data_IF_217248172157
#
_entry.id   IF_217248172157
#
_cell.length_a   1.000
_cell.length_b   1.000
_cell.length_c   1.000
_cell.angle_alpha   90.00
_cell.angle_beta   90.00
_cell.angle_gamma   90.00
#
_symmetry.space_group_name_H-M   'P 1'
#
loop_
_entity.id
_entity.type
_entity.pdbx_description
1 polymer ?
#
# COMPACT_ATOMS: atom_id res chain seq x y z
N UNK A 1 -6.41 31.32 20.44
CA UNK A 1 -6.91 31.04 19.66
C UNK A 1 -6.09 29.93 18.82
N UNK A 2 -6.73 28.62 18.66
CA UNK A 2 -5.83 27.56 17.76
C UNK A 2 -6.05 27.86 16.40
N UNK A 3 -5.02 27.28 15.87
CA UNK A 3 -5.07 27.39 14.54
C UNK A 3 -5.80 26.43 13.76
N UNK A 4 -6.69 26.78 12.85
CA UNK A 4 -7.01 25.66 11.46
C UNK A 4 -6.46 24.59 10.82
N UNK A 5 -6.99 23.76 10.79
CA UNK A 5 -5.86 22.51 10.22
C UNK A 5 -5.92 22.34 8.99
N UNK A 6 -7.25 22.85 8.10
CA UNK A 6 -7.16 22.52 7.09
C UNK A 6 -6.35 22.57 5.66
N UNK A 7 -5.16 23.15 6.27
CA UNK A 7 -4.40 23.30 5.49
C UNK A 7 -3.40 22.23 5.11
N UNK A 8 -3.40 20.96 6.13
CA UNK A 8 -2.70 19.84 6.68
C UNK A 8 -3.42 19.03 5.53
N UNK A 9 -5.07 18.95 5.50
CA UNK A 9 -6.14 17.78 5.30
C UNK A 9 -5.56 18.31 3.24
N UNK A 10 -5.55 19.85 2.73
CA UNK A 10 -4.86 20.03 1.54
C UNK A 10 -3.85 19.27 1.05
N UNK A 11 -3.42 19.18 1.86
CA UNK A 11 -1.72 18.79 1.73
C UNK A 11 -1.77 17.00 1.61
N UNK A 12 -2.41 16.75 2.62
CA UNK A 12 -3.08 15.27 3.02
C UNK A 12 -3.64 14.97 1.36
N UNK A 13 -4.67 15.83 1.27
CA UNK A 13 -5.39 15.16 -0.07
C UNK A 13 -4.50 14.92 -1.73
N UNK A 14 -3.70 16.02 -1.35
CA UNK A 14 -2.29 16.44 -2.54
C UNK A 14 -1.50 14.68 -2.45
N UNK A 15 -0.83 14.68 -1.19
CA UNK A 15 -0.43 13.16 -1.16
C UNK A 15 -1.01 11.74 -1.31
N UNK A 16 -2.38 11.94 -1.14
CA UNK A 16 -3.12 11.08 -1.64
C UNK A 16 -2.97 11.00 -2.93
N UNK A 17 -3.47 11.89 -3.61
CA UNK A 17 -3.74 11.82 -5.32
C UNK A 17 -2.32 11.49 -5.60
N UNK A 18 -0.99 11.62 -5.32
CA UNK A 18 0.31 11.32 -5.14
C UNK A 18 0.43 9.79 -5.36
N UNK A 19 0.00 9.61 -4.39
CA UNK A 19 0.25 8.13 -4.48
C UNK A 19 -1.13 7.24 -4.83
N UNK A 20 -1.94 7.25 -5.29
CA UNK A 20 -2.51 7.04 -6.26
C UNK A 20 -2.18 7.17 -7.50
N UNK A 21 -1.76 8.50 -8.18
CA UNK A 21 -0.91 8.06 -9.41
C UNK A 21 0.42 7.39 -9.27
N UNK A 22 1.02 7.30 -8.78
CA UNK A 22 2.84 7.20 -9.05
C UNK A 22 1.90 5.47 -8.58
N UNK A 23 0.71 4.67 -7.74
CA UNK A 23 1.15 3.71 -7.56
C UNK A 23 0.34 2.87 -8.72
N UNK A 24 -0.46 3.70 -9.42
CA UNK A 24 -1.05 3.27 -10.50
C UNK A 24 0.11 2.97 -11.88
N UNK A 25 0.84 4.24 -11.82
CA UNK A 25 1.76 4.03 -12.42
C UNK A 25 2.87 3.23 -12.19
N UNK A 26 4.01 2.90 -11.36
CA UNK A 26 4.99 2.16 -10.83
C UNK A 26 4.55 0.22 -10.63
N UNK A 27 3.18 0.41 -10.46
CA UNK A 27 2.32 -0.75 -10.19
C UNK A 27 2.08 -1.63 -11.68
N UNK A 28 1.29 -0.95 -12.24
CA UNK A 28 1.43 -1.11 -13.59
C UNK A 28 2.01 -1.67 -14.33
N UNK A 29 3.52 -1.02 -14.49
CA UNK A 29 4.57 -1.51 -15.03
C UNK A 29 5.55 -2.63 -14.22
N UNK A 30 5.21 -2.70 -12.97
CA UNK A 30 5.69 -4.04 -12.30
C UNK A 30 4.73 -5.54 -12.72
N UNK A 31 3.31 -4.86 -12.31
CA UNK A 31 2.47 -6.29 -12.80
C UNK A 31 2.76 -6.71 -14.57
N UNK A 32 2.99 -5.38 -15.43
CA UNK A 32 3.44 -5.64 -16.68
C UNK A 32 4.90 -6.77 -16.98
N UNK A 33 5.93 -6.60 -16.36
CA UNK A 33 6.82 -7.28 -15.92
C UNK A 33 6.90 -8.30 -15.19
N UNK A 34 5.84 -8.83 -14.82
CA UNK A 34 5.51 -9.51 -13.86
C UNK A 34 5.15 -11.04 -14.57
N UNK A 35 4.33 -10.31 -15.68
CA UNK A 35 3.50 -11.06 -16.07
C UNK A 35 3.91 -11.46 -17.61
N UNK A 36 4.37 -10.49 -18.32
CA UNK A 36 5.38 -10.45 -19.47
C UNK A 36 6.82 -10.77 -19.91
N UNK A 37 7.10 -10.21 -18.73
CA UNK A 37 8.67 -10.06 -18.95
C UNK A 37 9.86 -11.29 -18.36
N UNK A 38 9.07 -11.36 -17.22
CA UNK A 38 9.76 -12.53 -15.88
C UNK A 38 9.20 -13.92 -16.49
N UNK A 39 10.25 -14.91 -17.05
CA UNK A 39 9.88 -16.55 -17.21
C UNK A 39 10.54 -17.37 -15.98
N UNK A 40 9.75 -18.27 -15.80
CA UNK A 40 10.09 -19.33 -15.04
C UNK A 40 10.90 -18.74 -13.46
N UNK A 41 11.68 -18.19 -13.25
CA UNK A 41 12.35 -18.20 -12.03
C UNK A 41 11.14 -17.78 -10.94
N UNK A 42 10.13 -17.30 -11.00
CA UNK A 42 9.56 -17.33 -10.06
C UNK A 42 8.07 -18.22 -9.89
N UNK A 43 7.77 -18.85 -10.57
CA UNK A 43 6.77 -19.69 -10.56
C UNK A 43 5.78 -19.34 -9.79
N UNK A 44 4.89 -19.80 -8.74
CA UNK A 44 3.79 -19.48 -7.82
C UNK A 44 3.88 -18.12 -7.54
N UNK A 45 5.05 -17.62 -7.01
CA UNK A 45 5.18 -15.84 -6.48
C UNK A 45 5.08 -14.99 -7.12
N UNK A 46 4.58 -15.56 -8.53
CA UNK A 46 4.29 -14.66 -9.12
C UNK A 46 2.82 -14.04 -9.21
N UNK A 47 2.26 -14.52 -8.76
CA UNK A 47 0.55 -14.75 -8.11
C UNK A 47 0.35 -14.05 -7.17
N UNK A 48 1.72 -14.14 -5.89
CA UNK A 48 1.76 -13.11 -4.87
C UNK A 48 1.87 -11.73 -5.15
N UNK A 49 3.05 -11.56 -6.05
CA UNK A 49 3.40 -10.22 -6.28
C UNK A 49 2.34 -9.35 -7.37
N UNK A 50 1.41 -9.79 -8.36
CA UNK A 50 0.61 -9.79 -8.86
C UNK A 50 -0.43 -8.99 -7.81
N UNK A 51 -1.01 -9.66 -6.89
CA UNK A 51 -1.89 -9.68 -6.08
C UNK A 51 -1.61 -8.54 -5.07
N UNK A 52 -0.62 -8.80 -4.49
CA UNK A 52 0.31 -7.47 -4.02
C UNK A 52 -0.24 -5.77 -4.39
N UNK A 53 -0.04 -6.09 -5.65
CA UNK A 53 0.44 -4.79 -6.80
C UNK A 53 -1.18 -4.62 -6.95
N UNK A 54 -2.19 -5.71 -6.94
CA UNK A 54 -3.27 -5.67 -7.14
C UNK A 54 -4.56 -4.93 -5.60
N UNK A 55 -3.96 -5.67 -4.42
CA UNK A 55 -4.76 -5.03 -3.10
C UNK A 55 -4.22 -3.22 -3.01
N UNK A 56 -2.75 -2.97 -3.39
CA UNK A 56 -2.16 -1.77 -2.87
C UNK A 56 -2.75 -0.64 -3.85
N UNK A 57 -3.37 -1.07 -5.24
CA UNK A 57 -4.14 -0.48 -5.54
C UNK A 57 -5.59 -0.16 -5.75
N UNK A 58 -6.17 -1.35 -4.98
CA UNK A 58 -7.38 -1.32 -4.27
C UNK A 58 -7.30 -0.04 -2.86
N UNK A 59 -6.56 -0.17 -2.49
CA UNK A 59 -6.13 0.51 -1.01
C UNK A 59 -5.74 2.18 -1.14
N UNK A 60 -5.21 2.39 -2.54
CA UNK A 60 -4.88 3.73 -3.14
C UNK A 60 -5.77 4.38 -3.75
N UNK A 61 -7.17 3.28 -4.02
CA UNK A 61 -8.28 3.97 -4.94
C UNK A 61 -9.13 4.39 -3.97
N UNK A 62 -9.21 3.37 -2.61
CA UNK A 62 -10.38 3.83 -1.66
C UNK A 62 -9.55 5.25 -0.72
N UNK A 63 -8.55 5.39 -0.47
CA UNK A 63 -8.14 6.72 -0.23
C UNK A 63 -8.40 8.05 -1.49
N UNK A 64 -8.01 7.44 -2.59
CA UNK A 64 -8.45 8.49 -3.35
C UNK A 64 -10.09 8.95 -3.30
N UNK A 65 -11.12 8.03 -3.32
CA UNK A 65 -11.80 8.14 -3.22
C UNK A 65 -12.76 8.32 -1.85
N UNK A 66 -12.35 8.07 -1.22
CA UNK A 66 -13.27 7.79 0.39
C UNK A 66 -11.85 9.01 1.40
N UNK A 67 -11.89 9.92 0.78
CA UNK A 67 -10.75 10.95 1.89
C UNK A 67 -10.90 10.47 3.57
N UNK A 68 -9.36 9.63 3.68
CA UNK A 68 -10.01 9.84 5.47
C UNK A 68 -9.09 10.53 5.89
N UNK A 69 -9.02 11.18 6.80
CA UNK A 69 -8.20 11.65 7.67
C UNK A 69 -8.12 11.26 9.49
N UNK A 70 -6.79 11.48 10.16
CA UNK A 70 -6.81 11.10 11.36
C UNK A 70 -6.09 12.01 12.29
N UNK A 71 -7.16 12.16 13.05
CA UNK A 71 -6.79 13.45 13.99
C UNK A 71 -6.47 12.97 15.22
N UNK A 72 -5.30 12.93 15.98
CA UNK A 72 -5.09 12.93 18.09
C UNK A 72 -5.02 14.02 18.24
N UNK A 73 -6.18 13.96 19.53
CA UNK A 73 -6.60 14.88 20.71
C UNK A 73 -6.60 13.94 22.03
N UNK A 74 -5.99 15.05 22.54
CA UNK A 74 -5.51 14.09 23.84
C UNK A 74 -5.99 12.43 24.25
N UNK A 75 -6.72 11.96 25.05
CA UNK A 75 -7.20 10.31 24.74
C UNK A 75 -8.16 10.04 24.16
N UNK A 76 -7.75 10.44 22.59
CA UNK A 76 -8.47 10.11 21.84
C UNK A 76 -7.73 9.89 20.01
N UNK A 77 -8.12 9.18 19.26
CA UNK A 77 -7.23 8.87 17.84
C UNK A 77 -8.78 8.85 16.92
N UNK A 78 -9.05 10.08 16.27
CA UNK A 78 -10.07 10.47 15.71
C UNK A 78 -9.59 10.22 14.26
N UNK A 79 -10.99 9.39 13.84
CA UNK A 79 -11.16 9.09 11.93
C UNK A 79 -12.34 9.57 11.24
N UNK A 80 -12.07 10.54 10.71
CA UNK A 80 -12.81 11.89 10.04
C UNK A 80 -12.89 11.72 8.15
N UNK A 81 -13.79 11.95 7.68
CA UNK A 81 -13.57 12.74 6.13
C UNK A 81 -14.76 14.11 6.49
N UNK A 82 -14.02 15.24 5.69
CA UNK A 82 -15.01 16.07 5.16
C UNK A 82 -15.33 15.90 3.35
N UNK A 83 -15.34 15.18 2.93
CA UNK A 83 -16.45 14.95 1.48
C UNK A 83 -16.82 13.71 1.94
N UNK A 84 -18.26 13.78 1.32
CA UNK A 84 -19.34 12.57 1.05
C UNK A 84 -19.21 12.28 -0.54
N UNK A 85 -18.28 11.84 -0.95
CA UNK A 85 -18.66 11.28 -2.73
C UNK A 85 -19.56 10.87 -2.71
N UNK A 86 -20.75 10.79 -4.07
CA UNK A 86 -21.43 10.28 -4.70
C UNK A 86 -22.78 10.27 -3.51
N UNK A 87 -22.67 11.39 -2.68
CA UNK A 87 -23.82 12.26 -1.45
C UNK A 87 -24.17 10.89 -0.89
N UNK A 88 -23.74 9.90 -0.13
CA UNK A 88 -23.35 8.95 0.73
C UNK A 88 -23.33 9.47 2.25
N UNK A 89 -24.36 8.84 2.83
CA UNK A 89 -24.51 8.99 4.22
C UNK A 89 -22.78 9.00 5.10
N UNK A 90 -23.70 9.61 6.37
CA UNK A 90 -22.30 9.56 7.15
C UNK A 90 -21.78 8.21 7.82
N UNK A 91 -23.11 7.30 7.67
CA UNK A 91 -23.29 6.19 8.32
C UNK A 91 -22.46 5.17 6.90
N UNK A 92 -22.39 5.52 5.83
CA UNK A 92 -21.90 4.52 4.95
C UNK A 92 -20.39 5.21 4.94
N UNK A 93 -20.41 6.55 4.76
CA UNK A 93 -18.46 6.81 5.35
C UNK A 93 -18.16 6.10 6.09
N UNK A 94 -18.68 5.79 7.33
CA UNK A 94 -18.24 5.15 8.49
C UNK A 94 -17.61 3.86 8.28
N UNK A 95 -18.28 3.27 7.62
CA UNK A 95 -17.92 1.64 7.05
C UNK A 95 -17.11 1.90 6.27
N UNK A 96 -16.59 2.93 5.15
CA UNK A 96 -15.95 3.36 4.16
C UNK A 96 -14.30 3.15 4.91
N UNK A 97 -14.67 3.94 6.10
CA UNK A 97 -13.37 4.03 6.44
C UNK A 97 -13.20 2.76 7.37
N UNK A 98 -13.91 2.03 7.89
CA UNK A 98 -13.52 0.65 8.42
C UNK A 98 -13.14 -0.43 7.43
N UNK A 99 -13.41 0.15 6.20
CA UNK A 99 -13.22 -1.07 5.13
C UNK A 99 -11.49 -0.44 4.71
N UNK A 100 -11.41 0.90 4.32
CA UNK A 100 -9.66 1.28 4.74
C UNK A 100 -9.05 0.82 5.61
N UNK A 101 -9.21 0.78 6.65
CA UNK A 101 -8.44 -0.11 7.64
C UNK A 101 -8.48 -1.19 7.33
N UNK A 102 -9.71 -2.34 6.69
CA UNK A 102 -9.36 -3.66 6.75
C UNK A 102 -8.69 -3.77 5.31
N UNK A 103 -8.46 -2.57 4.37
CA UNK A 103 -7.63 -3.37 3.40
C UNK A 103 -6.23 -2.74 4.02
N UNK A 104 -5.55 -2.11 4.51
CA UNK A 104 -4.60 -1.65 5.74
C UNK A 104 -4.21 -3.48 6.37
N UNK A 105 -4.78 -3.76 7.00
CA UNK A 105 -5.27 -5.03 7.63
C UNK A 105 -4.30 -6.62 6.78
N UNK A 106 -5.51 -6.19 5.77
CA UNK A 106 -4.98 -7.32 4.17
C UNK A 106 -3.97 -7.00 3.84
N UNK A 107 -3.28 -5.79 4.03
CA UNK A 107 -1.87 -5.79 3.25
C UNK A 107 -1.03 -6.46 4.15
N UNK A 108 -0.67 -6.54 5.46
CA UNK A 108 -0.42 -6.83 6.60
C UNK A 108 -0.31 -8.23 6.36
N UNK A 109 -1.16 -8.86 6.73
CA UNK A 109 -1.68 -10.42 5.80
C UNK A 109 -0.85 -10.82 4.58
N UNK A 110 -0.96 -9.64 3.67
CA UNK A 110 0.04 -10.74 2.27
C UNK A 110 1.30 -10.54 2.30
N UNK A 111 1.73 -9.48 2.79
CA UNK A 111 3.46 -9.39 3.21
C UNK A 111 3.87 -10.71 4.32
N UNK A 112 2.75 -11.01 5.51
CA UNK A 112 2.67 -12.51 6.16
C UNK A 112 3.17 -13.48 5.18
N UNK A 113 2.16 -13.32 4.25
CA UNK A 113 1.75 -14.70 3.06
C UNK A 113 2.98 -14.46 2.24
N UNK A 114 3.68 -13.39 2.05
CA UNK A 114 5.00 -13.38 1.01
C UNK A 114 6.18 -14.41 2.17
N UNK A 115 6.15 -13.73 3.35
CA UNK A 115 7.45 -14.23 4.34
C UNK A 115 6.97 -15.79 4.20
N UNK A 116 5.81 -16.35 4.01
CA UNK A 116 5.21 -17.85 4.48
C UNK A 116 5.79 -18.53 3.21
N UNK A 117 5.23 -17.63 1.76
CA UNK A 117 5.58 -18.72 0.87
C UNK A 117 7.23 -18.66 0.79
N UNK A 118 8.26 -17.54 0.92
CA UNK A 118 9.42 -17.27 0.48
C UNK A 118 10.07 -18.77 1.69
N UNK A 119 9.89 -19.01 3.30
CA UNK A 119 10.26 -19.53 4.00
C UNK A 119 10.30 -21.57 3.02
N UNK A 120 9.21 -21.49 3.28
CA UNK A 120 8.97 -22.85 2.00
C UNK A 120 9.54 -22.79 1.30
N UNK A 121 9.70 -21.90 0.33
CA UNK A 121 10.28 -22.19 -0.97
C UNK A 121 11.98 -22.49 -0.73
N UNK A 122 12.89 -22.12 0.48
CA UNK A 122 13.80 -22.68 0.85
C UNK A 122 14.14 -24.07 1.86
N UNK A 123 12.87 -24.12 2.54
CA UNK A 123 13.06 -25.14 3.72
C UNK A 123 12.47 -26.43 2.86
N UNK A 124 11.59 -26.23 2.23
CA UNK A 124 9.93 -27.12 2.34
C UNK A 124 9.01 -26.97 1.61
N UNK A 125 10.26 -27.33 0.12
CA UNK A 125 9.47 -27.06 -1.54
C UNK A 125 8.40 -27.63 -1.60
N UNK A 126 7.77 -29.05 -0.97
CA UNK A 126 6.30 -29.57 -1.22
C UNK A 126 4.96 -28.92 -1.03
N UNK A 127 5.68 -27.75 0.04
CA UNK A 127 4.38 -27.13 0.49
C UNK A 127 3.91 -25.72 -0.34
N UNK A 128 4.96 -25.62 -1.51
CA UNK A 128 4.40 -24.53 -2.35
C UNK A 128 3.18 -25.09 -3.32
N UNK A 129 3.05 -26.33 -3.08
CA UNK A 129 1.84 -26.68 -3.80
C UNK A 129 0.47 -25.50 -3.38
N UNK A 130 0.25 -25.13 -2.16
CA UNK A 130 -0.74 -24.45 -1.56
C UNK A 130 -1.00 -23.08 -2.07
N UNK A 131 0.15 -22.61 -3.55
CA UNK A 131 0.34 -21.52 -4.22
C UNK A 131 0.04 -21.45 -5.41
N UNK A 132 -0.35 -22.88 -5.88
CA UNK A 132 -0.95 -22.95 -7.10
C UNK A 132 -2.13 -23.68 -7.06
N UNK A 133 -2.81 -23.40 -8.38
CA UNK A 133 -3.72 -23.51 -9.09
C UNK A 133 -5.00 -23.53 -7.54
N UNK A 134 -6.01 -24.23 -7.74
CA UNK A 134 -7.15 -23.69 -6.68
C UNK A 134 -7.04 -23.58 -4.88
N UNK A 135 -5.86 -24.26 -4.68
CA UNK A 135 -5.40 -23.56 -3.24
C UNK A 135 -4.73 -22.37 -3.40
N UNK A 136 -4.44 -21.52 -4.37
CA UNK A 136 -4.33 -20.21 -3.85
C UNK A 136 -5.60 -19.39 -3.63
N UNK A 137 -6.87 -19.77 -3.55
CA UNK A 137 -8.39 -19.48 -2.82
C UNK A 137 -7.75 -19.43 -1.25
N UNK A 138 -7.13 -20.48 -0.89
CA UNK A 138 -7.08 -20.29 0.64
C UNK A 138 -6.22 -18.83 1.43
N UNK A 139 -5.25 -18.28 0.64
CA UNK A 139 -4.60 -17.11 0.43
C UNK A 139 -5.41 -16.01 0.99
N UNK A 140 -6.25 -15.91 -0.43
CA UNK A 140 -7.16 -14.86 -0.81
C UNK A 140 -8.34 -14.57 0.32
N UNK A 141 -9.11 -16.07 0.85
CA UNK A 141 -9.70 -15.84 1.74
C UNK A 141 -9.18 -15.74 3.12
N UNK A 142 -8.03 -16.20 3.43
CA UNK A 142 -6.88 -15.41 4.57
C UNK A 142 -6.93 -14.32 4.91
N UNK A 143 -6.27 -13.33 3.71
CA UNK A 143 -6.19 -12.01 3.95
C UNK A 143 -7.54 -11.09 3.77
N UNK A 144 -8.84 -11.59 3.44
CA UNK A 144 -10.09 -11.02 3.32
C UNK A 144 -10.56 -11.11 4.54
N UNK A 145 -10.34 -12.29 5.07
CA UNK A 145 -10.91 -12.66 6.72
C UNK A 145 -10.65 -11.54 7.84
N UNK A 146 -9.34 -11.75 7.71
CA UNK A 146 -8.66 -10.58 8.92
C UNK A 146 -8.77 -9.52 8.32
N UNK A 147 -8.98 -9.15 7.16
CA UNK A 147 -9.20 -6.88 6.71
C UNK A 147 -11.07 -7.41 6.94
N UNK A 148 -11.77 -7.94 6.64
CA UNK A 148 -13.20 -7.80 6.98
C UNK A 148 -13.50 -7.70 8.50
N UNK A 149 -12.54 -8.73 9.33
CA UNK A 149 -12.73 -8.81 10.98
C UNK A 149 -11.83 -7.20 11.26
N UNK A 150 -11.07 -6.54 10.95
CA UNK A 150 -10.49 -5.37 11.31
C UNK A 150 -11.80 -4.05 10.80
N UNK A 151 -11.84 -4.45 9.79
CA UNK A 151 -13.17 -3.52 8.96
C UNK A 151 -13.98 -3.08 10.31
N UNK A 152 -14.38 -4.62 10.18
CA UNK A 152 -15.67 -4.52 11.80
C UNK A 152 -15.19 -4.46 13.12
N UNK A 153 -13.64 -4.54 13.45
CA UNK A 153 -13.50 -3.95 14.24
C UNK A 153 -13.45 -2.47 14.74
N UNK A 154 -13.38 -1.63 13.69
CA UNK A 154 -12.99 -0.18 13.69
C UNK A 154 -14.66 -0.26 13.43
N UNK A 155 -15.14 -0.22 12.51
CA UNK A 155 -16.62 0.50 11.92
C UNK A 155 -17.51 0.03 13.77
N UNK A 156 -17.15 -0.60 14.12
CA UNK A 156 -18.44 -1.15 15.43
C UNK A 156 -17.93 -0.74 16.46
N UNK A 157 -16.71 -0.75 17.09
CA UNK A 157 -16.39 -0.51 18.47
C UNK A 157 -15.59 0.91 18.40
N UNK A 158 -15.33 1.19 17.32
CA UNK A 158 -14.89 3.13 17.41
C UNK A 158 -15.94 3.97 16.52
N UNK A 159 -17.29 3.17 16.33
CA UNK A 159 -18.51 4.35 16.18
C UNK A 159 -18.52 5.35 17.51
N UNK A 160 -18.70 6.53 17.13
CA UNK A 160 -19.29 7.42 17.89
C UNK A 160 -20.24 7.34 18.69
N UNK A 161 -20.47 7.82 20.11
CA UNK A 161 -21.48 8.30 20.52
C UNK A 161 -21.66 9.52 21.32
N UNK A 162 -22.60 9.34 22.46
CA UNK A 162 -22.79 10.74 22.17
C UNK A 162 -21.68 11.29 23.20
N UNK A 163 -21.22 10.80 24.11
CA UNK A 163 -20.06 11.22 24.68
C UNK A 163 -18.77 11.77 23.86
N UNK A 164 -18.56 11.04 23.19
CA UNK A 164 -17.26 10.96 22.08
C UNK A 164 -17.97 12.71 21.32
N UNK A 165 -18.89 12.54 20.88
CA UNK A 165 -19.54 14.22 20.29
C UNK A 165 -19.69 14.95 20.86
N UNK A 166 -19.67 15.11 21.93
CA UNK A 166 -19.42 16.37 22.94
C UNK A 166 -17.98 16.10 23.25
N UNK A 167 -16.91 15.01 23.83
CA UNK A 167 -15.88 15.53 24.04
C UNK A 167 -15.09 16.04 22.79
N UNK A 168 -15.16 14.87 21.48
CA UNK A 168 -14.27 15.99 20.00
C UNK A 168 -14.89 17.18 19.52
N UNK A 169 -16.48 17.61 20.14
CA UNK A 169 -17.34 18.59 19.22
C UNK A 169 -16.45 20.08 19.01
N UNK A 170 -15.65 20.69 20.01
CA UNK A 170 -15.23 21.64 19.78
C UNK A 170 -14.30 21.50 19.48
N UNK A 171 -12.99 20.93 19.46
CA UNK A 171 -11.68 20.71 18.91
C UNK A 171 -11.88 20.27 17.33
N UNK A 172 -12.81 19.45 16.90
CA UNK A 172 -13.15 19.61 15.35
C UNK A 172 -13.86 20.42 14.82
N UNK A 173 -14.60 21.21 15.78
CA UNK A 173 -15.27 22.71 15.32
C UNK A 173 -14.02 23.78 14.98
N UNK A 174 -13.00 23.74 16.00
CA UNK A 174 -12.08 24.70 15.67
C UNK A 174 -11.00 24.26 14.88
N UNK A 175 -10.95 23.24 14.60
CA UNK A 175 -9.68 22.71 13.70
C UNK A 175 -9.90 22.82 12.87
N UNK A 176 -11.23 22.21 11.77
CA UNK A 176 -11.81 21.93 10.95
C UNK A 176 -12.88 22.50 9.98
N UNK A 177 -13.56 24.17 11.16
CA UNK A 177 -14.53 24.37 10.98
C UNK A 177 -15.77 23.84 10.09
N UNK A 178 -16.18 22.66 10.69
CA UNK A 178 -17.56 21.30 11.02
C UNK A 178 -17.96 21.39 12.01
N UNK A 179 -19.12 21.02 11.96
CA UNK A 179 -19.65 20.38 12.96
C UNK A 179 -19.54 19.06 12.81
N UNK A 180 -19.47 18.28 14.16
CA UNK A 180 -18.98 16.47 14.52
C UNK A 180 -20.66 16.08 13.84
N UNK A 181 -21.93 16.72 13.56
CA UNK A 181 -22.55 15.45 13.62
C UNK A 181 -23.04 15.79 11.84
N UNK A 182 -22.37 16.76 11.33
CA UNK A 182 -22.31 16.62 9.97
C UNK A 182 -21.08 16.31 8.94
N UNK A 183 -20.19 15.47 9.57
CA UNK A 183 -19.06 14.77 9.28
C UNK A 183 -19.46 13.33 9.93
N UNK A 184 -18.96 12.07 8.73
CA UNK A 184 -18.59 10.80 9.26
C UNK A 184 -17.54 10.84 10.11
N UNK A 185 -17.57 10.07 11.55
CA UNK A 185 -16.27 10.28 12.59
C UNK A 185 -16.85 8.94 12.85
N UNK A 186 -15.35 7.95 13.11
CA UNK A 186 -14.87 7.48 14.27
C UNK A 186 -14.42 7.24 14.93
N UNK A 187 -13.90 6.86 16.36
CA UNK A 187 -13.32 7.67 17.42
C UNK A 187 -12.67 6.47 18.42
N UNK A 188 -11.32 6.33 18.36
CA UNK A 188 -10.82 5.54 19.28
C UNK A 188 -10.61 6.57 20.98
N UNK A 189 -11.32 6.23 21.63
CA UNK A 189 -11.24 6.92 22.74
C UNK A 189 -10.80 6.03 24.02
N UNK A 190 -10.16 6.57 24.90
CA UNK A 190 -9.36 5.62 25.73
C UNK A 190 -9.47 5.70 26.75
N UNK A 191 -10.57 6.87 27.48
CA UNK A 191 -11.46 7.04 28.48
C UNK A 191 -12.67 8.09 28.24
N UNK A 192 -13.77 8.24 29.75
CA UNK A 192 -14.35 8.35 29.64
C UNK A 192 -14.69 8.79 31.39
N UNK A 193 -14.01 10.09 31.34
CA UNK A 193 -13.63 10.18 33.08
C UNK A 193 -12.37 9.88 33.32
N UNK A 194 -12.66 9.22 34.41
CA UNK A 194 -11.53 8.34 34.82
C UNK A 194 -11.45 7.05 34.42
N UNK A 195 -12.60 6.40 33.85
CA UNK A 195 -12.69 5.12 33.51
C UNK A 195 -12.47 4.76 32.21
N UNK A 196 -11.94 3.33 32.12
CA UNK A 196 -11.66 2.99 30.49
C UNK A 196 -12.54 2.59 29.78
N UNK A 197 -12.84 3.08 28.55
CA UNK A 197 -13.84 2.56 27.22
C UNK A 197 -13.57 1.39 27.09
N UNK A 198 -14.15 0.66 27.59
CA UNK A 198 -14.17 -1.14 27.29
C UNK A 198 -14.45 -1.32 25.72
N UNK A 199 -15.65 -0.42 25.46
CA UNK A 199 -16.08 -0.73 23.86
C UNK A 199 -14.70 -0.49 23.12
N UNK A 200 -13.69 0.33 23.34
CA UNK A 200 -12.81 0.90 22.40
C UNK A 200 -11.69 0.01 22.74
N UNK A 201 -11.15 -0.24 23.68
CA UNK A 201 -10.37 -1.58 24.18
C UNK A 201 -10.59 -2.92 23.76
N UNK A 202 -11.75 -3.43 23.54
CA UNK A 202 -11.86 -4.72 22.68
C UNK A 202 -11.99 -4.29 21.17
N UNK A 203 -12.25 -3.05 20.68
CA UNK A 203 -11.92 -3.21 19.19
C UNK A 203 -10.23 -2.62 18.70
N UNK A 204 -9.98 -2.09 19.75
CA UNK A 204 -8.39 -2.48 19.79
C UNK A 204 -7.59 -3.90 20.18
N UNK A 205 -7.75 -4.13 21.02
CA UNK A 205 -7.33 -5.92 21.52
C UNK A 205 -7.48 -6.40 20.09
N UNK A 206 -9.04 -6.44 19.55
CA UNK A 206 -8.51 -7.80 18.32
C UNK A 206 -7.95 -7.11 17.10
N UNK A 207 -7.66 -5.38 16.65
CA UNK A 207 -6.70 -4.82 16.00
C UNK A 207 -5.25 -5.96 16.44
N UNK A 208 -4.77 -4.99 17.66
CA UNK A 208 -3.53 -5.96 17.95
C UNK A 208 -3.38 -7.86 17.86
N UNK A 209 -4.44 -8.42 18.54
CA UNK A 209 -4.25 -9.27 18.47
C UNK A 209 -3.67 -9.65 16.56
N UNK A 210 -4.62 -9.45 15.73
CA UNK A 210 -4.44 -9.61 14.39
C UNK A 210 -3.24 -9.50 14.23
N UNK A 211 -2.90 -7.95 14.39
CA UNK A 211 -1.61 -8.07 13.73
C UNK A 211 -0.22 -8.36 14.57
N UNK A 212 -0.27 -9.03 15.47
CA UNK A 212 0.83 -9.91 16.47
C UNK A 212 0.92 -10.91 15.76
N UNK A 213 -0.43 -11.56 15.41
CA UNK A 213 -0.37 -12.58 14.93
C UNK A 213 0.38 -13.13 13.51
N UNK A 214 0.27 -11.82 12.37
CA UNK A 214 0.87 -11.72 11.74
C UNK A 214 2.55 -11.36 11.24
N UNK A 215 2.60 -10.64 12.77
CA UNK A 215 3.80 -9.74 12.53
C UNK A 215 4.66 -11.15 13.54
N UNK A 216 4.09 -12.21 13.94
CA UNK A 216 4.82 -13.54 14.79
C UNK A 216 5.32 -14.16 13.75
N UNK A 217 4.23 -14.17 12.31
CA UNK A 217 5.15 -15.22 11.11
C UNK A 217 5.94 -14.29 10.92
N UNK A 218 5.99 -13.36 10.42
CA UNK A 218 6.62 -12.23 9.69
C UNK A 218 8.17 -12.66 10.58
N UNK A 219 8.14 -12.24 11.54
CA UNK A 219 9.15 -12.50 12.47
C UNK A 219 9.77 -13.96 12.59
N UNK A 220 9.22 -15.24 12.72
CA UNK A 220 9.84 -16.32 12.73
C UNK A 220 9.94 -17.01 11.28
N UNK A 221 9.42 -16.67 10.69
CA UNK A 221 9.84 -16.92 9.16
C UNK A 221 11.22 -16.06 8.59
N UNK A 222 11.07 -14.59 8.94
CA UNK A 222 12.42 -14.13 8.72
C UNK A 222 13.60 -14.44 9.60
N UNK A 223 13.53 -14.83 10.91
CA UNK A 223 14.23 -15.66 11.89
C UNK A 223 14.94 -16.85 11.31
N UNK A 224 14.09 -17.40 11.02
CA UNK A 224 14.40 -19.03 10.14
C UNK A 224 14.91 -18.91 8.91
N UNK A 225 14.59 -17.70 8.29
CA UNK A 225 15.20 -17.69 6.68
C UNK A 225 16.68 -17.17 7.25
N UNK A 226 17.02 -16.36 8.06
CA UNK A 226 18.24 -15.54 8.25
C UNK A 226 19.31 -16.50 8.96
N UNK A 227 18.86 -17.63 9.88
CA UNK A 227 19.62 -18.33 10.14
C UNK A 227 19.67 -20.08 9.35
N UNK A 228 18.71 -20.54 8.60
CA UNK A 228 18.65 -21.47 8.05
C UNK A 228 19.74 -21.66 6.66
N UNK A 229 19.89 -20.06 6.07
CA UNK A 229 20.06 -19.85 4.84
C UNK A 229 21.40 -19.64 5.01
N UNK A 230 22.58 -19.09 6.37
CA UNK A 230 23.81 -19.29 6.72
C UNK A 230 24.13 -20.42 6.55
N UNK A 231 23.63 -21.21 7.43
CA UNK A 231 24.28 -23.34 7.00
C UNK A 231 24.04 -23.66 5.20
N UNK A 232 22.55 -23.40 4.91
CA UNK A 232 22.73 -23.58 3.00
C UNK A 232 23.55 -23.37 2.61
N UNK A 233 23.97 -21.70 2.70
CA UNK A 233 25.30 -20.91 1.80
C UNK A 233 26.15 -21.72 2.02
N UNK A 234 26.95 -22.39 3.39
CA UNK A 234 28.05 -22.88 3.26
C UNK A 234 28.28 -24.36 3.05
N UNK A 235 27.09 -24.69 2.02
CA UNK A 235 27.69 -25.90 0.66
C UNK A 235 27.31 -25.99 -0.33
N UNK A 236 27.07 -24.22 -0.94
CA UNK A 236 26.99 -24.07 -2.11
C UNK A 236 28.05 -23.24 -3.00
N UNK A 237 28.07 -23.92 -4.22
CA UNK A 237 29.09 -22.56 -5.28
C UNK A 237 28.93 -21.32 -4.99
N UNK A 238 29.92 -20.80 -4.98
CA UNK A 238 30.09 -19.43 -5.16
C UNK A 238 28.90 -18.49 -5.76
N UNK A 239 28.70 -19.01 -6.92
CA UNK A 239 28.05 -18.30 -8.21
C UNK A 239 26.36 -18.27 -7.38
N UNK A 240 26.16 -19.45 -6.53
CA UNK A 240 24.81 -19.25 -5.97
C UNK A 240 24.40 -19.31 -4.74
N UNK A 241 25.77 -19.08 -3.71
CA UNK A 241 25.95 -18.36 -2.88
C UNK A 241 26.22 -16.90 -3.05
N UNK A 242 26.27 -15.85 -4.08
CA UNK A 242 26.06 -14.68 -4.34
C UNK A 242 24.66 -14.38 -4.80
N UNK A 243 23.80 -15.30 -5.45
CA UNK A 243 22.44 -15.15 -6.05
C UNK A 243 21.67 -15.10 -4.74
N UNK A 244 21.77 -15.64 -3.52
CA UNK A 244 20.94 -16.08 -2.33
C UNK A 244 21.53 -15.17 -1.49
N UNK A 245 22.67 -14.32 -1.32
CA UNK A 245 22.93 -13.19 -0.34
C UNK A 245 21.96 -12.20 -0.69
N UNK A 246 21.97 -12.37 -2.32
CA UNK A 246 21.38 -10.91 -2.75
C UNK A 246 19.51 -11.02 -2.40
N UNK A 247 19.30 -12.50 -2.41
CA UNK A 247 17.88 -12.62 -2.16
C UNK A 247 17.78 -12.54 -0.57
N UNK A 248 18.70 -12.77 -0.10
CA UNK A 248 18.19 -12.44 1.26
C UNK A 248 18.71 -11.02 1.73
N UNK A 249 19.63 -10.31 1.22
CA UNK A 249 19.35 -8.65 1.67
C UNK A 249 18.00 -8.22 1.06
N UNK A 250 17.54 -8.46 -0.24
CA UNK A 250 16.29 -8.01 -0.93
C UNK A 250 15.34 -8.58 0.29
N UNK A 251 15.17 -9.42 0.24
CA UNK A 251 14.41 -10.47 2.45
C UNK A 251 14.41 -9.24 3.06
N UNK A 252 15.69 -8.69 3.77
CA UNK A 252 15.55 -8.48 5.13
C UNK A 252 15.29 -6.74 4.73
N UNK A 253 15.68 -6.15 3.93
CA UNK A 253 15.54 -4.26 3.39
C UNK A 253 13.74 -4.77 2.97
N UNK A 254 13.04 -5.70 2.31
CA UNK A 254 11.31 -6.20 2.41
C UNK A 254 10.73 -5.81 3.73
N UNK A 255 11.45 -6.90 5.13
CA UNK A 255 11.20 -6.83 5.96
C UNK A 255 10.76 -5.32 6.83
N UNK A 256 12.12 -4.67 6.65
CA UNK A 256 12.02 -3.92 7.66
C UNK A 256 12.02 -2.16 7.19
N UNK A 257 11.53 -2.37 5.53
CA UNK A 257 10.96 -1.17 4.92
C UNK A 257 9.42 -0.63 5.72
N UNK A 258 8.59 -1.53 5.39
CA UNK A 258 7.17 -1.45 5.79
C UNK A 258 7.30 -1.73 7.45
N UNK A 259 7.91 -2.26 8.04
CA UNK A 259 7.88 -2.66 9.22
C UNK A 259 8.26 -0.41 9.98
N UNK A 260 9.38 -0.25 9.45
CA UNK A 260 9.86 0.80 10.37
C UNK A 260 9.38 2.13 9.18
N UNK A 261 8.25 2.35 7.98
CA UNK A 261 7.97 3.08 7.58
C UNK A 261 6.89 3.20 7.65
N UNK A 262 5.96 2.09 7.34
CA UNK A 262 4.37 1.74 7.50
C UNK A 262 3.46 1.16 8.56
N UNK A 263 3.94 0.89 9.48
CA UNK A 263 3.68 -0.20 10.39
C UNK A 263 3.67 0.62 12.07
N UNK A 264 5.12 0.75 12.23
CA UNK A 264 5.29 1.61 13.30
C UNK A 264 4.34 2.72 13.80
N UNK A 265 4.78 3.61 13.06
CA UNK A 265 4.02 4.95 13.00
C UNK A 265 2.44 4.49 13.60
N UNK A 266 1.67 3.65 13.31
CA UNK A 266 0.49 3.17 13.44
C UNK A 266 0.25 2.94 14.67
N UNK A 267 1.19 2.02 14.85
CA UNK A 267 1.33 1.41 15.94
C UNK A 267 0.78 2.27 17.27
N UNK A 268 2.28 3.25 17.18
CA UNK A 268 2.02 4.28 17.93
C UNK A 268 1.17 5.25 18.37
N UNK A 269 0.22 5.38 16.85
CA UNK A 269 -0.84 6.13 16.74
C UNK A 269 -2.07 5.40 17.63
N UNK A 270 -2.61 4.11 17.35
CA UNK A 270 -3.45 3.41 17.58
C UNK A 270 -3.26 3.64 19.45
N UNK A 271 -1.43 3.55 20.21
CA UNK A 271 -1.92 3.49 21.69
C UNK A 271 -1.76 4.66 22.00
N UNK A 272 -1.50 5.93 21.48
CA UNK A 272 -1.29 7.28 21.78
C UNK A 272 -2.68 7.64 23.02
N UNK A 273 -3.45 7.67 22.53
CA UNK A 273 -4.96 7.62 23.19
C UNK A 273 -4.88 7.15 24.89
N UNK A 274 -3.79 6.23 24.79
CA UNK A 274 -4.21 5.62 26.71
C UNK A 274 -2.92 6.27 27.10
N UNK A 275 -1.80 7.28 26.44
CA UNK A 275 -1.05 8.13 27.60
C UNK A 275 -1.50 9.13 27.68
N UNK A 276 -3.02 9.60 27.41
CA UNK A 276 -3.43 10.65 27.71
C UNK A 276 -2.90 12.25 27.69
N UNK A 277 -1.87 12.20 26.54
CA UNK A 277 -1.14 13.33 26.50
C UNK A 277 -1.78 14.47 26.04
N UNK A 278 -2.14 15.74 26.89
CA UNK A 278 -2.25 17.04 26.10
C UNK A 278 -1.81 17.33 25.08
N UNK A 279 -2.46 16.86 23.92
CA UNK A 279 -2.04 16.95 22.32
C UNK A 279 -3.08 17.30 21.19
N UNK A 280 -2.58 17.95 20.66
CA UNK A 280 -3.49 18.15 19.25
C UNK A 280 -2.92 18.22 18.25
N UNK A 281 -3.03 17.12 17.51
CA UNK A 281 -1.94 16.78 16.23
C UNK A 281 -3.06 16.50 15.28
N UNK A 282 -2.53 17.08 13.71
CA UNK A 282 -3.05 16.59 12.68
C UNK A 282 -2.49 15.40 12.36
N UNK A 283 -2.79 14.20 12.77
CA UNK A 283 -2.10 12.84 12.82
C UNK A 283 -2.50 12.20 11.31
N UNK A 284 -3.09 12.97 10.23
CA UNK A 284 -3.17 12.60 8.68
C UNK A 284 -1.98 12.95 8.22
N UNK A 285 -0.94 13.81 8.49
CA UNK A 285 -0.50 14.07 8.16
C UNK A 285 1.25 13.11 8.04
N UNK A 286 1.19 11.49 9.24
CA UNK A 286 1.70 10.61 9.27
C UNK A 286 1.17 9.84 8.39
N UNK A 287 -0.31 9.68 8.25
CA UNK A 287 -1.18 8.82 7.28
C UNK A 287 -0.71 9.23 5.79
N UNK A 288 -0.47 10.64 5.36
CA UNK A 288 0.04 10.80 4.44
C UNK A 288 1.39 9.73 3.79
N UNK A 289 1.63 9.55 4.66
CA UNK A 289 3.41 8.85 4.36
C UNK A 289 2.93 6.97 3.65
N UNK A 290 1.95 6.43 4.52
CA UNK A 290 1.61 5.53 4.32
C UNK A 290 0.74 5.52 2.56
N UNK A 291 0.35 6.72 2.09
CA UNK A 291 -0.32 6.23 0.73
C UNK A 291 0.84 6.08 -0.51
N UNK A 292 1.72 6.51 -0.32
CA UNK A 292 3.13 6.44 -1.26
C UNK A 292 3.69 5.00 -1.17
N UNK A 293 3.46 4.75 -0.19
CA UNK A 293 4.50 3.38 0.30
C UNK A 293 4.23 2.24 -0.87
N UNK A 294 2.60 1.54 -1.48
CA UNK A 294 2.87 0.54 -2.41
C UNK A 294 3.91 1.10 -4.02
N UNK A 295 3.39 2.43 -4.21
CA UNK A 295 4.29 2.73 -4.88
C UNK A 295 5.98 2.61 -4.42
N UNK A 296 6.36 2.79 -3.69
CA UNK A 296 7.63 2.80 -2.82
C UNK A 296 8.33 1.29 -2.95
N UNK A 297 7.19 0.38 -2.21
CA UNK A 297 7.18 -0.91 -2.54
C UNK A 297 7.58 -1.85 -4.11
N UNK A 298 7.17 -1.17 -4.80
CA UNK A 298 7.31 -1.33 -6.38
C UNK A 298 8.58 -1.02 -6.97
N UNK A 299 9.06 0.06 -6.65
CA UNK A 299 10.31 0.70 -6.75
C UNK A 299 11.49 0.15 -6.25
N UNK A 300 11.31 -0.19 -4.92
CA UNK A 300 12.01 -1.69 -4.09
C UNK A 300 12.02 -2.81 -4.72
N UNK A 301 11.24 -3.51 -5.37
CA UNK A 301 11.08 -4.41 -5.92
C UNK A 301 11.82 -4.46 -7.64
N UNK A 302 11.61 -3.40 -7.83
CA UNK A 302 12.30 -3.20 -9.51
C UNK A 302 13.72 -3.01 -9.47
N UNK A 303 14.22 -2.45 -7.96
CA UNK A 303 15.49 -1.93 -7.70
C UNK A 303 16.15 -2.97 -7.08
N UNK A 304 15.57 -4.00 -6.41
CA UNK A 304 16.53 -5.20 -5.39
C UNK A 304 16.35 -6.05 -6.06
N UNK A 305 15.88 -6.39 -7.51
CA UNK A 305 15.83 -7.48 -7.87
C UNK A 305 16.27 -7.45 -9.36
N UNK A 306 17.23 -7.84 -9.87
CA UNK A 306 18.37 -7.55 -10.78
C UNK A 306 17.25 -8.06 -12.35
N UNK A 307 16.28 -9.44 -11.97
CA UNK A 307 15.35 -9.83 -13.31
C UNK A 307 14.59 -8.79 -13.67
N UNK A 308 14.60 -7.81 -12.73
CA UNK A 308 13.13 -6.84 -13.09
C UNK A 308 13.96 -5.65 -13.76
N UNK A 309 15.06 -5.03 -12.99
CA UNK A 309 15.79 -3.83 -13.21
C UNK A 309 16.35 -4.45 -15.18
N UNK A 310 16.68 -5.91 -15.10
CA UNK A 310 16.98 -6.35 -17.04
C UNK A 310 15.70 -6.00 -17.28
N UNK A 311 14.89 -6.89 -16.98
CA UNK A 311 13.34 -6.48 -18.19
C UNK A 311 13.10 -5.13 -18.01
N UNK A 312 12.80 -4.16 -17.59
CA UNK A 312 13.06 -2.85 -17.80
C UNK A 312 13.74 -2.29 -18.59
N UNK A 313 15.14 -2.46 -18.40
CA UNK A 313 16.50 -2.27 -19.63
C UNK A 313 16.04 -2.26 -20.72
N UNK A 314 15.22 -4.15 -20.94
CA UNK A 314 15.06 -4.33 -22.54
C UNK A 314 13.92 -3.47 -23.05
N UNK A 315 12.82 -3.29 -22.34
CA UNK A 315 11.99 -2.70 -22.38
C UNK A 315 11.78 -1.56 -22.91
N UNK A 316 12.67 -0.29 -22.38
CA UNK A 316 13.30 0.81 -22.52
C UNK A 316 14.09 0.71 -23.55
N UNK A 317 14.92 0.15 -24.23
CA UNK A 317 15.63 0.15 -25.41
C UNK A 317 14.46 -0.60 -26.44
N UNK A 318 13.45 -1.82 -26.41
CA UNK A 318 12.95 -2.45 -27.51
C UNK A 318 11.49 -0.94 -27.45
N UNK A 319 11.79 -0.06 -27.16
CA UNK A 319 10.65 0.89 -26.71
C UNK A 319 11.71 2.22 -27.84
N UNK A 320 12.58 2.61 -27.26
CA UNK A 320 13.54 3.15 -28.02
C UNK A 320 13.79 3.25 -29.46
N UNK A 321 14.15 1.30 -29.90
CA UNK A 321 14.32 1.26 -30.96
C UNK A 321 13.01 1.08 -31.95
N UNK A 322 11.98 1.21 -31.57
CA UNK A 322 10.68 1.27 -31.95
C UNK A 322 10.34 2.75 -32.60
N UNK A 323 10.76 3.70 -31.64
CA UNK A 323 10.22 5.20 -31.76
C UNK A 323 11.06 5.62 -33.23
N UNK A 324 12.82 5.01 -32.86
CA UNK A 324 13.58 5.73 -33.85
C UNK A 324 13.41 4.94 -34.95
N UNK A 325 12.91 3.76 -35.37
CA UNK A 325 12.68 3.19 -36.61
C UNK A 325 11.07 3.79 -37.07
N UNK A 326 10.46 4.25 -36.46
CA UNK A 326 9.27 4.80 -36.93
C UNK A 326 9.52 6.49 -36.90
N UNK A 327 10.34 7.34 -36.54
CA UNK A 327 11.06 8.54 -36.91
C UNK A 327 11.58 8.42 -38.27
N UNK A 328 12.52 7.20 -38.55
CA UNK A 328 13.44 7.35 -39.68
C UNK A 328 12.67 6.99 -40.82
N UNK A 329 11.18 6.28 -40.69
CA UNK A 329 10.19 5.73 -41.54
C UNK A 329 9.25 7.14 -41.53
N UNK A 330 8.96 8.43 -41.00
CA UNK A 330 8.10 9.27 -41.38
C UNK A 330 9.29 10.13 -41.84
N UNK A 331 10.49 10.68 -41.51
CA UNK A 331 11.45 11.20 -42.20
C UNK A 331 11.47 10.53 -43.60
N UNK A 332 11.26 9.50 -44.04
CA UNK A 332 11.75 9.07 -45.49
C UNK A 332 10.56 9.10 -46.02
N UNK A 333 9.61 9.31 -45.84
CA UNK A 333 8.25 9.12 -46.42
C UNK A 333 8.05 10.83 -46.72
N UNK A 334 8.32 11.72 -45.73
CA UNK A 334 8.27 13.34 -46.31
C UNK A 334 9.17 13.58 -46.86
N UNK A 335 10.43 13.11 -47.25
CA UNK A 335 11.68 13.21 -48.19
C UNK A 335 10.90 12.83 -49.78
N UNK A 336 10.55 11.25 -49.77
CA UNK A 336 9.54 10.90 -50.72
C UNK A 336 8.84 11.76 -51.67
N UNK A 337 7.95 12.55 -50.60
CA UNK A 337 7.10 13.36 -51.27
C UNK A 337 7.52 15.00 -51.99
N UNK A 338 8.50 15.13 -51.46
CA UNK A 338 9.21 16.49 -51.39
C UNK A 338 9.82 16.34 -52.60
N UNK A 339 10.34 15.12 -52.75
CA UNK A 339 11.12 14.56 -54.45
C UNK A 339 9.84 14.63 -55.39
N UNK A 340 8.83 14.14 -55.17
CA UNK A 340 7.62 13.75 -56.57
C UNK A 340 7.18 15.36 -56.78
N UNK A 341 7.41 16.57 -56.66
CA UNK A 341 6.77 17.41 -56.97
C UNK A 341 7.75 18.16 -57.17
N UNK A 342 8.83 17.88 -57.49
CA UNK A 342 9.80 18.99 -58.34
C UNK A 342 10.50 18.20 -59.81
N UNK A 343 9.55 17.26 -60.19
CA UNK A 343 9.96 16.75 -61.34
C UNK A 343 8.50 16.76 -62.88
N UNK A 344 8.46 17.80 -63.11
CA UNK A 344 7.59 18.29 -64.26
C UNK A 344 7.85 19.97 -64.74
N UNK A 345 8.99 19.52 -65.18
CA UNK A 345 9.37 21.10 -66.10
C UNK A 345 9.39 20.68 -67.32
N UNK A 346 8.14 21.73 -67.63
CA UNK A 346 7.12 21.67 -69.54
C UNK A 346 8.36 22.11 -70.33
N UNK A 347 8.32 21.14 -71.30
CA UNK A 347 9.13 21.24 -72.50
C UNK A 347 8.43 21.53 -73.67
N UNK A 348 7.94 22.90 -73.92
CA UNK A 348 7.29 23.39 -74.74
C UNK A 348 8.76 23.41 -76.24
N UNK A 349 8.38 22.56 -77.54
CA UNK A 349 9.13 23.60 -78.77
C UNK A 349 8.14 22.88 -80.05
N UNK A 350 7.70 23.95 -80.52
CA UNK A 350 7.34 24.15 -82.02
C UNK A 350 8.27 23.18 -83.11
#
# INVERSE_FOLDING_TARGET
>A
MGASYLSYIQFCIFMGNLGFFSNAFFGFILVYLTLFYIKRQFGSYKYLLVNFQVLGFVFASFEFLFHTFLHTYNASLTYFSLSRPLGMSNFTMEWMMGIYTGLYSATICQLAIQFLYRYWAIFDTPKLKYFNGSYYFIWVSYYSFFGVLWAFAVGHFFAMDDFGREYLGEEILLRYERNITDIPVLGLIAYEGDDIRWRNVYGLSLMTLISTVQYSIIIICGHQMYTGMRSKIAVLSAQHRRLHRQFFRALVIQISAPTIILFCPVFFMIYAPFADLEISFPSCIIQSGFTVYPALDSLIMMSCVSEYGRALKKMVMNTKEKYTVKTTKDDSKETGKSTSTHGRTVTTKV
#
